data_IF_569760679942
#
_entry.id   IF_569760679942
#
_cell.length_a   1.000
_cell.length_b   1.000
_cell.length_c   1.000
_cell.angle_alpha   90.00
_cell.angle_beta   90.00
_cell.angle_gamma   90.00
#
_symmetry.space_group_name_H-M   'P 1'
#
loop_
_entity.id
_entity.type
_entity.pdbx_description
1 polymer ?
#
# COMPACT_ATOMS: atom_id res chain seq x y z
N UNK A 1 -20.31 27.37 61.14
CA UNK A 1 -20.32 27.37 60.06
C UNK A 1 -20.44 26.34 59.48
N UNK A 2 -21.60 25.41 59.18
CA UNK A 2 -21.87 24.12 58.62
C UNK A 2 -23.71 24.73 58.54
N UNK A 3 -23.68 24.83 56.62
CA UNK A 3 -24.59 25.03 55.96
C UNK A 3 -24.39 25.71 54.72
N UNK A 4 -23.73 25.31 53.79
CA UNK A 4 -23.88 25.76 51.95
C UNK A 4 -23.07 24.64 51.39
N UNK A 5 -23.23 23.67 51.73
CA UNK A 5 -22.16 22.51 50.65
C UNK A 5 -23.23 21.72 50.69
N UNK A 6 -24.00 21.03 50.32
CA UNK A 6 -25.17 19.99 50.35
C UNK A 6 -26.11 20.00 49.40
N UNK A 7 -26.12 20.92 48.36
CA UNK A 7 -27.10 21.18 47.35
C UNK A 7 -27.29 21.85 46.09
N UNK A 8 -26.38 21.00 45.51
CA UNK A 8 -25.92 21.13 44.07
C UNK A 8 -25.28 19.92 43.61
N UNK A 9 -25.88 18.48 44.40
CA UNK A 9 -25.41 17.28 43.57
C UNK A 9 -26.57 16.78 43.53
N UNK A 10 -27.34 17.39 42.18
CA UNK A 10 -28.39 16.64 41.97
C UNK A 10 -29.56 18.02 40.36
N UNK A 11 -28.89 18.20 39.43
CA UNK A 11 -29.52 18.38 38.02
C UNK A 11 -28.44 17.88 37.23
N UNK A 12 -28.70 17.42 36.42
CA UNK A 12 -29.00 16.90 35.46
C UNK A 12 -29.09 17.90 34.38
N UNK A 13 -28.39 18.54 33.92
CA UNK A 13 -28.54 19.59 32.76
C UNK A 13 -29.22 18.63 31.70
N UNK A 14 -30.71 18.90 31.43
CA UNK A 14 -31.76 18.39 30.29
C UNK A 14 -31.73 19.72 29.58
N UNK A 15 -30.82 20.54 29.44
CA UNK A 15 -31.04 21.73 28.22
C UNK A 15 -29.83 21.21 27.17
N UNK A 16 -30.85 21.22 25.46
CA UNK A 16 -29.68 20.61 24.53
C UNK A 16 -29.33 22.44 24.35
N UNK A 17 -28.02 22.18 24.30
CA UNK A 17 -27.05 23.63 23.79
C UNK A 17 -27.79 23.67 22.89
N UNK A 18 -28.18 25.27 22.27
CA UNK A 18 -28.68 25.96 21.20
C UNK A 18 -27.80 25.47 20.24
N UNK A 19 -27.11 25.08 19.46
CA UNK A 19 -26.50 24.64 18.40
C UNK A 19 -27.22 23.65 17.87
N UNK A 20 -28.02 22.56 18.81
CA UNK A 20 -28.97 21.52 18.30
C UNK A 20 -30.10 22.00 18.17
N UNK A 21 -30.70 23.09 17.85
CA UNK A 21 -31.85 23.74 17.63
C UNK A 21 -31.67 24.41 16.21
N UNK A 22 -30.20 25.32 15.86
CA UNK A 22 -30.25 25.79 14.70
C UNK A 22 -29.59 24.85 13.50
N UNK A 23 -29.55 23.44 13.79
CA UNK A 23 -28.93 22.52 13.27
C UNK A 23 -30.48 21.65 12.27
N UNK A 24 -31.38 22.21 12.46
CA UNK A 24 -32.76 21.89 11.91
C UNK A 24 -32.94 20.30 11.49
N UNK A 25 -33.18 19.28 12.09
CA UNK A 25 -33.12 17.91 12.31
C UNK A 25 -32.37 17.37 13.29
N UNK A 26 -32.72 16.01 13.88
CA UNK A 26 -31.15 15.77 14.40
C UNK A 26 -30.49 14.99 13.58
N UNK A 27 -29.57 15.23 13.36
CA UNK A 27 -27.82 14.75 12.87
C UNK A 27 -28.02 13.07 12.19
N UNK A 28 -28.51 12.38 13.30
CA UNK A 28 -28.53 10.76 13.77
C UNK A 28 -30.05 9.95 13.36
N UNK A 29 -30.20 10.83 12.27
CA UNK A 29 -31.80 10.45 11.57
C UNK A 29 -31.53 9.64 10.10
N UNK A 30 -30.66 10.12 9.87
CA UNK A 30 -29.85 9.94 8.42
C UNK A 30 -28.70 8.89 8.41
N UNK A 31 -28.55 7.93 7.39
CA UNK A 31 -27.81 6.82 7.44
C UNK A 31 -26.13 7.84 7.15
N UNK A 32 -25.47 7.68 8.05
CA UNK A 32 -24.15 8.63 8.05
C UNK A 32 -24.22 9.60 7.73
N UNK A 33 -22.53 10.30 7.76
CA UNK A 33 -22.28 11.09 6.64
C UNK A 33 -22.26 11.38 5.20
N UNK A 34 -23.63 11.62 4.64
CA UNK A 34 -23.49 12.16 3.01
C UNK A 34 -22.78 13.23 2.44
N UNK A 35 -22.71 13.16 1.33
CA UNK A 35 -21.72 14.59 0.67
C UNK A 35 -22.39 15.59 0.90
N UNK A 36 -23.79 15.57 1.03
CA UNK A 36 -24.82 16.66 1.21
C UNK A 36 -24.54 17.45 2.59
N UNK A 37 -24.15 16.36 3.69
CA UNK A 37 -24.06 17.34 4.88
C UNK A 37 -22.64 17.72 5.22
N UNK A 38 -21.66 17.06 4.68
CA UNK A 38 -20.20 17.77 4.76
C UNK A 38 -20.25 18.77 4.26
N UNK A 39 -21.04 19.19 2.92
CA UNK A 39 -20.77 20.60 2.18
C UNK A 39 -21.94 21.37 2.95
N UNK A 40 -23.11 20.87 3.61
CA UNK A 40 -23.62 21.95 4.45
C UNK A 40 -23.06 22.34 5.81
N UNK A 41 -21.79 21.41 6.03
CA UNK A 41 -20.68 21.52 7.42
C UNK A 41 -19.62 22.45 6.91
N UNK A 42 -19.44 22.32 6.00
CA UNK A 42 -18.25 23.27 5.24
C UNK A 42 -18.89 24.82 4.96
N UNK A 43 -19.98 24.99 4.19
CA UNK A 43 -20.49 26.40 4.12
C UNK A 43 -20.90 26.79 5.57
N UNK A 44 -21.59 26.39 6.60
CA UNK A 44 -21.38 26.46 7.87
C UNK A 44 -20.06 27.02 8.75
N UNK A 45 -19.00 25.93 8.38
CA UNK A 45 -17.90 26.40 9.10
C UNK A 45 -17.30 27.95 8.37
N UNK A 46 -17.22 28.37 6.98
CA UNK A 46 -16.84 29.51 6.23
C UNK A 46 -17.84 30.82 6.83
N UNK A 47 -18.84 30.76 7.02
CA UNK A 47 -19.50 31.55 7.56
C UNK A 47 -19.22 32.02 9.10
N UNK A 48 -18.70 31.13 9.83
CA UNK A 48 -18.25 31.51 11.15
C UNK A 48 -16.55 31.94 11.50
N UNK A 49 -16.02 31.93 10.12
CA UNK A 49 -14.54 32.65 9.72
C UNK A 49 -14.85 34.33 9.44
N UNK A 50 -16.08 34.85 9.27
CA UNK A 50 -15.63 35.94 7.99
C UNK A 50 -16.64 37.38 8.73
N UNK A 51 -16.03 37.77 10.01
CA UNK A 51 -15.64 38.68 10.10
C UNK A 51 -14.78 39.77 9.64
N UNK A 52 -14.52 40.21 8.40
CA UNK A 52 -13.58 40.91 8.44
C UNK A 52 -13.74 41.44 6.69
N UNK A 53 -14.09 42.89 6.48
CA UNK A 53 -14.71 43.82 5.35
C UNK A 53 -13.04 43.05 4.59
N UNK A 54 -13.93 42.80 2.95
CA UNK A 54 -13.44 42.75 2.05
C UNK A 54 -14.31 43.17 0.58
N UNK A 55 -13.53 44.57 -0.20
CA UNK A 55 -14.45 45.37 -0.83
C UNK A 55 -14.99 44.00 -1.65
N UNK A 56 -16.26 44.45 -2.37
CA UNK A 56 -16.82 44.72 -3.93
C UNK A 56 -16.12 44.78 -5.32
N UNK A 57 -16.28 43.85 -5.72
CA UNK A 57 -15.99 43.68 -7.18
C UNK A 57 -17.10 42.71 -7.66
N UNK A 58 -18.31 43.01 -8.67
CA UNK A 58 -19.28 42.17 -9.37
C UNK A 58 -18.54 41.49 -10.44
N UNK A 59 -18.82 40.31 -10.52
CA UNK A 59 -19.47 39.98 -12.14
C UNK A 59 -20.63 39.25 -11.84
N UNK A 60 -21.36 38.95 -12.86
CA UNK A 60 -22.98 38.62 -12.79
C UNK A 60 -22.71 37.58 -14.07
N UNK A 61 -23.27 36.28 -14.20
CA UNK A 61 -23.79 35.59 -15.01
C UNK A 61 -23.58 34.25 -15.62
N UNK A 62 -24.23 33.21 -15.67
CA UNK A 62 -25.68 32.93 -16.34
C UNK A 62 -26.18 31.64 -15.63
N UNK A 63 -27.48 31.69 -15.69
CA UNK A 63 -28.49 30.42 -14.98
C UNK A 63 -27.82 29.09 -16.16
N UNK A 64 -28.68 28.14 -16.08
CA UNK A 64 -29.25 27.01 -14.83
C UNK A 64 -29.74 26.07 -15.65
N UNK A 65 -30.75 25.31 -14.64
CA UNK A 65 -31.74 24.17 -15.42
C UNK A 65 -30.91 22.92 -15.80
N UNK A 66 -31.03 21.74 -15.41
CA UNK A 66 -32.69 21.35 -15.22
C UNK A 66 -32.39 19.65 -14.65
N UNK A 67 -33.47 19.55 -13.88
CA UNK A 67 -33.35 18.39 -13.23
C UNK A 67 -35.01 17.48 -13.59
N UNK A 68 -35.16 16.10 -14.16
CA UNK A 68 -36.47 14.95 -14.59
C UNK A 68 -35.65 14.18 -14.21
N UNK A 69 -36.25 13.24 -13.21
CA UNK A 69 -37.25 12.14 -12.66
C UNK A 69 -37.15 11.16 -13.84
N UNK A 70 -36.91 9.84 -13.12
CA UNK A 70 -38.19 8.71 -13.81
C UNK A 70 -37.49 7.46 -12.64
N UNK A 71 -38.35 7.30 -11.42
CA UNK A 71 -38.27 6.10 -10.88
C UNK A 71 -38.88 4.82 -11.45
N UNK A 72 -38.67 3.82 -11.32
CA UNK A 72 -39.13 2.63 -11.70
C UNK A 72 -39.07 1.18 -11.17
N UNK A 73 -39.44 0.89 -9.78
CA UNK A 73 -39.55 -0.39 -9.07
C UNK A 73 -38.55 -1.57 -8.82
N UNK A 74 -38.39 -1.77 -7.84
CA UNK A 74 -38.36 -2.63 -6.98
C UNK A 74 -38.45 -4.44 -7.23
N UNK A 75 -37.45 -4.76 -6.65
CA UNK A 75 -37.77 -6.05 -5.79
C UNK A 75 -36.73 -6.72 -5.56
N UNK A 76 -37.41 -6.72 -3.69
CA UNK A 76 -36.47 -7.51 -2.69
C UNK A 76 -37.20 -8.50 -2.23
N UNK A 77 -36.85 -9.57 -2.02
CA UNK A 77 -37.46 -10.11 -0.57
C UNK A 77 -36.69 -10.32 0.64
N UNK A 78 -36.91 -9.87 1.72
CA UNK A 78 -36.86 -10.50 2.92
C UNK A 78 -36.66 -12.31 3.05
N UNK A 79 -35.76 -12.78 4.26
CA UNK A 79 -35.88 -13.62 4.55
C UNK A 79 -34.51 -14.54 4.69
N UNK A 80 -33.97 -14.98 5.57
CA UNK A 80 -32.96 -16.02 6.28
C UNK A 80 -31.87 -15.58 7.06
N UNK A 81 -32.41 -15.62 8.02
CA UNK A 81 -31.32 -15.05 9.28
C UNK A 81 -30.47 -15.84 9.75
N UNK A 82 -29.25 -15.76 9.69
CA UNK A 82 -28.56 -17.05 11.48
C UNK A 82 -27.03 -16.63 10.99
N UNK A 83 -26.48 -15.73 12.47
CA UNK A 83 -25.62 -15.84 12.80
C UNK A 83 -23.96 -15.37 12.27
N UNK A 84 -23.91 -14.77 13.22
CA UNK A 84 -22.37 -13.96 13.67
C UNK A 84 -20.77 -14.77 13.37
N UNK A 85 -20.45 -14.45 12.65
CA UNK A 85 -19.02 -14.72 13.20
C UNK A 85 -17.92 -13.70 11.97
N UNK A 86 -17.10 -13.14 12.43
CA UNK A 86 -16.64 -11.51 12.16
C UNK A 86 -15.54 -12.64 10.91
N UNK A 87 -15.69 -11.63 9.32
CA UNK A 87 -14.71 -11.92 8.46
C UNK A 87 -14.54 -10.43 8.33
N UNK A 88 -13.42 -9.74 8.21
CA UNK A 88 -12.98 -8.43 7.69
C UNK A 88 -13.09 -8.54 6.14
N UNK A 89 -12.79 -7.47 5.48
CA UNK A 89 -13.12 -7.46 3.77
C UNK A 89 -11.94 -8.51 3.21
N UNK A 90 -12.21 -9.08 2.47
CA UNK A 90 -11.63 -10.45 1.55
C UNK A 90 -12.12 -9.84 0.74
N UNK A 91 -11.58 -8.87 -0.45
CA UNK A 91 -12.11 -8.83 -2.28
C UNK A 91 -11.98 -7.34 -2.58
N UNK A 92 -10.50 -7.19 -2.75
CA UNK A 92 -10.09 -5.90 -3.59
C UNK A 92 -9.98 -6.23 -5.09
N UNK A 93 -10.02 -7.63 -5.53
CA UNK A 93 -10.19 -7.96 -6.93
C UNK A 93 -11.71 -8.59 -7.49
N UNK A 94 -12.14 -8.87 -6.28
CA UNK A 94 -13.47 -9.88 -6.90
C UNK A 94 -14.73 -8.86 -7.24
N UNK A 95 -15.11 -7.99 -8.13
CA UNK A 95 -16.25 -8.45 -8.41
C UNK A 95 -17.11 -8.54 -10.09
N UNK A 96 -17.11 -9.80 -10.15
CA UNK A 96 -17.73 -9.86 -11.44
C UNK A 96 -19.23 -9.68 -11.36
N UNK A 97 -19.64 -8.87 -12.58
CA UNK A 97 -20.78 -8.52 -12.86
C UNK A 97 -21.55 -7.24 -12.47
N UNK A 98 -21.16 -6.20 -13.11
CA UNK A 98 -22.05 -4.92 -12.88
C UNK A 98 -21.64 -3.80 -14.48
N UNK A 99 -22.00 -3.64 -15.68
CA UNK A 99 -21.69 -3.05 -16.88
C UNK A 99 -20.85 -2.23 -16.67
N UNK A 100 -19.51 -3.06 -17.27
CA UNK A 100 -18.15 -1.67 -17.86
C UNK A 100 -18.42 -0.69 -18.50
N UNK A 101 -18.78 0.50 -17.88
CA UNK A 101 -18.45 1.76 -18.50
C UNK A 101 -17.12 1.66 -19.20
N UNK A 102 -16.93 1.64 -19.94
CA UNK A 102 -15.76 1.85 -21.15
C UNK A 102 -15.31 3.51 -20.29
N UNK A 103 -14.26 3.22 -19.97
CA UNK A 103 -13.18 4.52 -19.72
C UNK A 103 -13.04 5.19 -20.94
N UNK A 104 -13.59 5.77 -21.92
CA UNK A 104 -13.16 6.94 -22.91
C UNK A 104 -11.67 7.01 -22.04
N UNK A 105 -10.64 7.24 -22.85
CA UNK A 105 -9.36 7.87 -22.21
C UNK A 105 -9.18 9.35 -22.43
N UNK A 106 -9.58 9.37 -21.04
CA UNK A 106 -9.11 11.24 -21.09
C UNK A 106 -7.70 11.31 -21.03
N UNK A 107 -7.63 12.37 -21.28
CA UNK A 107 -6.05 12.95 -21.81
C UNK A 107 -5.64 12.89 -19.98
N UNK A 108 -4.54 12.56 -19.64
CA UNK A 108 -3.98 12.74 -18.63
C UNK A 108 -4.40 13.63 -17.79
N UNK A 109 -5.25 13.49 -16.15
CA UNK A 109 -5.53 14.65 -15.52
C UNK A 109 -4.22 15.62 -15.09
N UNK A 110 -4.20 16.84 -15.73
CA UNK A 110 -2.91 17.40 -14.92
C UNK A 110 -3.32 17.61 -13.44
N UNK A 111 -1.77 17.70 -13.10
CA UNK A 111 -1.73 17.98 -11.32
C UNK A 111 -2.69 18.58 -10.71
N UNK A 112 -3.35 18.26 -9.70
CA UNK A 112 -4.38 19.28 -8.72
C UNK A 112 -3.85 20.41 -8.90
N UNK A 113 -4.22 21.61 -8.57
CA UNK A 113 -3.68 23.05 -8.77
C UNK A 113 -3.19 23.27 -7.00
N UNK A 114 -3.18 22.76 -6.07
CA UNK A 114 -2.28 22.36 -4.65
C UNK A 114 -1.33 21.86 -5.20
N UNK A 115 -1.01 20.62 -6.51
CA UNK A 115 0.26 20.33 -6.69
C UNK A 115 1.55 21.70 -7.63
N UNK A 116 0.72 22.39 -8.03
CA UNK A 116 1.31 23.09 -9.30
C UNK A 116 1.84 24.83 -8.03
N UNK A 117 1.00 25.05 -7.08
CA UNK A 117 1.51 25.88 -5.55
C UNK A 117 2.77 25.53 -5.45
N UNK A 118 3.28 24.32 -5.15
CA UNK A 118 4.73 24.79 -4.39
C UNK A 118 5.94 24.70 -5.60
N UNK A 119 6.46 25.77 -5.75
CA UNK A 119 7.36 26.55 -5.76
C UNK A 119 8.70 25.51 -5.74
N UNK A 120 9.44 25.44 -6.26
CA UNK A 120 10.48 24.95 -6.34
C UNK A 120 11.51 24.42 -5.73
N UNK A 121 11.60 23.12 -4.49
CA UNK A 121 12.01 22.23 -4.22
C UNK A 121 12.16 20.57 -4.26
N UNK A 122 12.88 19.94 -5.32
CA UNK A 122 12.87 18.30 -5.12
C UNK A 122 14.16 18.06 -4.61
N UNK A 123 13.50 17.02 -3.88
CA UNK A 123 14.75 16.07 -3.42
C UNK A 123 14.70 14.95 -4.10
N UNK A 124 15.93 14.16 -4.55
CA UNK A 124 16.70 12.95 -5.89
C UNK A 124 16.89 11.86 -5.00
N UNK A 125 16.34 11.14 -5.35
CA UNK A 125 16.13 9.66 -5.02
C UNK A 125 17.51 9.37 -6.11
N UNK A 126 18.56 8.53 -5.64
CA UNK A 126 19.42 7.79 -6.89
C UNK A 126 19.44 6.12 -6.63
N UNK A 127 19.46 5.56 -7.39
CA UNK A 127 19.33 3.78 -7.31
C UNK A 127 20.29 3.80 -8.25
N UNK A 128 20.89 2.40 -7.70
CA UNK A 128 21.63 1.66 -9.10
C UNK A 128 21.48 0.84 -9.41
N UNK A 129 20.95 0.48 -10.53
CA UNK A 129 20.44 -0.61 -11.19
C UNK A 129 21.50 -0.94 -12.31
N UNK A 130 21.82 -2.24 -12.40
CA UNK A 130 22.38 -2.80 -13.90
C UNK A 130 23.59 -2.21 -14.17
N UNK A 131 24.51 -1.72 -13.04
CA UNK A 131 25.49 -1.56 -13.05
C UNK A 131 25.12 0.47 -13.36
N UNK A 132 23.99 1.21 -14.00
CA UNK A 132 23.80 2.39 -13.96
C UNK A 132 23.03 2.96 -13.05
N UNK A 133 23.31 4.31 -13.31
CA UNK A 133 22.91 5.61 -11.92
C UNK A 133 21.43 5.89 -12.63
N UNK A 134 20.39 5.55 -12.23
CA UNK A 134 19.02 6.12 -12.38
C UNK A 134 18.48 7.63 -10.97
N UNK A 135 17.70 8.15 -11.38
CA UNK A 135 17.57 9.22 -10.60
C UNK A 135 16.02 9.99 -10.83
N UNK A 136 15.14 9.34 -9.36
CA UNK A 136 13.97 9.97 -9.30
C UNK A 136 13.78 11.32 -8.74
N UNK A 137 13.12 12.34 -9.10
CA UNK A 137 12.93 13.49 -9.00
C UNK A 137 11.34 13.39 -8.35
N UNK A 138 11.82 13.90 -6.75
CA UNK A 138 10.89 13.44 -5.84
C UNK A 138 10.21 15.00 -4.81
N UNK A 139 8.58 15.44 -4.86
CA UNK A 139 8.31 16.42 -4.62
C UNK A 139 8.93 16.98 -2.68
N UNK A 140 9.13 17.37 -2.06
CA UNK A 140 9.44 17.50 -0.75
C UNK A 140 8.65 17.01 0.09
N UNK A 141 7.28 17.01 -0.08
CA UNK A 141 6.26 16.04 0.80
C UNK A 141 6.20 14.92 0.85
N UNK A 142 7.17 14.19 0.13
CA UNK A 142 6.82 12.60 -0.34
C UNK A 142 8.45 12.19 0.39
N UNK A 143 8.81 10.84 1.42
CA UNK A 143 9.40 10.13 2.07
C UNK A 143 9.93 9.42 0.31
N UNK A 144 11.59 10.22 0.72
CA UNK A 144 12.49 9.36 -0.43
C UNK A 144 12.98 8.15 0.37
N UNK A 145 12.45 7.89 1.42
CA UNK A 145 12.74 6.12 2.10
C UNK A 145 11.68 4.96 1.93
N UNK A 146 10.90 5.75 1.15
CA UNK A 146 9.71 4.88 0.31
C UNK A 146 9.78 4.49 -1.03
N UNK A 147 10.14 5.41 -1.67
CA UNK A 147 10.52 5.42 -3.36
C UNK A 147 11.34 3.79 -3.80
N UNK A 148 10.79 3.45 -4.82
CA UNK A 148 11.30 2.31 -5.25
C UNK A 148 11.30 2.29 -6.57
N UNK A 149 11.93 1.47 -7.00
CA UNK A 149 12.76 1.04 -8.86
C UNK A 149 13.24 -0.38 -8.57
N UNK A 150 12.63 -0.99 -9.65
CA UNK A 150 13.43 -2.45 -9.92
C UNK A 150 13.90 -2.24 -11.70
N UNK A 151 14.85 -3.21 -11.44
CA UNK A 151 15.18 -3.44 -13.19
C UNK A 151 14.14 -4.71 -13.68
N UNK A 152 13.96 -4.94 -14.71
CA UNK A 152 12.89 -5.28 -15.56
C UNK A 152 13.67 -5.53 -16.94
N UNK A 153 12.93 -6.52 -17.83
CA UNK A 153 13.92 -6.95 -19.03
C UNK A 153 13.48 -5.53 -19.61
N UNK A 154 12.27 -4.83 -19.85
CA UNK A 154 11.71 -4.24 -20.29
C UNK A 154 12.56 -2.42 -20.44
N UNK A 155 13.15 -2.41 -19.23
CA UNK A 155 13.33 -1.12 -18.32
C UNK A 155 13.52 -1.11 -17.24
N UNK A 156 13.00 -0.33 -16.33
CA UNK A 156 12.89 0.13 -14.83
C UNK A 156 11.55 0.49 -14.41
N UNK A 157 11.15 -0.31 -13.46
CA UNK A 157 10.30 -0.53 -13.54
C UNK A 157 9.60 0.31 -11.68
N UNK A 158 8.99 1.62 -11.41
CA UNK A 158 9.00 2.90 -10.36
C UNK A 158 8.12 3.05 -10.00
N UNK A 159 8.15 3.49 -8.48
CA UNK A 159 6.72 3.83 -7.99
C UNK A 159 7.62 5.32 -7.02
N UNK A 160 6.92 6.09 -6.83
CA UNK A 160 7.28 7.11 -6.10
C UNK A 160 6.30 7.17 -4.88
N UNK A 161 6.60 7.23 -3.46
CA UNK A 161 5.84 7.12 -2.20
C UNK A 161 4.54 8.47 -2.68
N UNK A 162 3.52 8.39 -2.01
CA UNK A 162 2.58 9.55 -2.18
C UNK A 162 2.69 10.34 -0.99
N UNK A 163 2.36 11.28 -1.45
CA UNK A 163 2.52 12.49 -0.21
C UNK A 163 1.63 12.12 1.00
N UNK A 164 2.23 12.12 2.02
CA UNK A 164 1.53 11.80 3.20
C UNK A 164 0.66 12.79 3.94
N UNK A 165 -0.30 12.94 4.76
CA UNK A 165 -0.58 14.20 5.74
C UNK A 165 -0.82 13.49 6.77
N UNK A 166 0.24 14.28 7.99
CA UNK A 166 0.20 13.71 9.03
C UNK A 166 -0.67 14.52 10.09
N UNK A 167 -1.10 13.89 11.12
CA UNK A 167 -1.80 14.16 12.00
C UNK A 167 -0.96 14.04 13.14
N UNK A 168 -0.85 15.22 14.42
CA UNK A 168 -0.16 15.31 15.38
C UNK A 168 0.00 13.96 16.35
N UNK A 169 -0.98 13.20 16.10
CA UNK A 169 -1.39 11.74 16.72
C UNK A 169 -0.37 10.68 15.99
N UNK A 170 0.06 10.36 16.66
CA UNK A 170 0.76 8.65 15.98
C UNK A 170 -0.36 7.45 15.36
N UNK A 171 -0.32 7.07 14.13
CA UNK A 171 -1.40 6.43 13.69
C UNK A 171 -2.35 6.89 12.69
N UNK A 172 -2.36 8.45 12.79
CA UNK A 172 -3.17 9.32 11.80
C UNK A 172 -2.44 9.31 10.73
N UNK A 173 -0.95 9.12 10.30
CA UNK A 173 -0.96 9.72 8.80
C UNK A 173 -1.47 8.79 7.93
N UNK A 174 -1.98 9.31 7.10
CA UNK A 174 -2.55 8.77 5.63
C UNK A 174 -2.12 9.22 4.24
N UNK A 175 -2.20 8.56 2.96
CA UNK A 175 -2.00 8.76 1.80
C UNK A 175 -2.58 9.79 1.48
N UNK A 176 -2.61 10.73 0.90
CA UNK A 176 -3.73 11.90 0.35
C UNK A 176 -3.22 11.66 -1.79
N UNK A 177 -2.93 10.79 -1.81
CA UNK A 177 -2.68 10.59 -3.17
C UNK A 177 -2.11 8.87 -3.49
N UNK A 178 -3.29 8.49 -4.26
CA UNK A 178 -2.65 6.55 -4.76
C UNK A 178 -1.04 6.24 -5.08
N UNK A 179 -1.03 5.27 -4.79
CA UNK A 179 0.56 5.17 -5.52
C UNK A 179 0.65 4.87 -7.22
N UNK A 180 1.22 4.97 -7.94
CA UNK A 180 1.74 4.51 -9.60
C UNK A 180 2.58 3.90 -9.51
N UNK A 181 2.41 3.50 -10.79
CA UNK A 181 3.84 2.43 -11.47
C UNK A 181 3.90 3.20 -12.61
N UNK A 182 5.29 3.43 -12.78
CA UNK A 182 5.84 3.70 -14.21
C UNK A 182 6.84 3.07 -14.48
N UNK A 183 6.92 2.63 -15.90
CA UNK A 183 7.99 2.08 -17.02
C UNK A 183 8.84 2.94 -17.31
N UNK A 184 10.39 2.84 -17.03
CA UNK A 184 11.00 3.84 -18.25
C UNK A 184 11.80 2.85 -18.94
N UNK A 185 11.69 3.36 -20.26
CA UNK A 185 12.51 2.54 -21.01
C UNK A 185 14.83 2.43 -20.58
N UNK A 186 15.24 1.10 -20.92
CA UNK A 186 16.48 0.68 -20.94
C UNK A 186 16.89 2.08 -21.29
N UNK A 187 18.25 2.76 -20.65
CA UNK A 187 19.33 3.88 -21.44
C UNK A 187 18.76 4.91 -20.99
N UNK A 188 17.54 5.09 -20.11
CA UNK A 188 17.01 6.64 -19.71
C UNK A 188 17.48 6.36 -18.30
N UNK A 189 18.08 7.39 -17.54
CA UNK A 189 18.44 7.33 -16.68
C UNK A 189 17.57 8.50 -15.53
N UNK A 190 16.35 9.12 -16.03
CA UNK A 190 15.56 10.10 -15.25
C UNK A 190 14.23 9.10 -15.06
N UNK A 191 14.11 8.84 -14.16
CA UNK A 191 12.83 8.45 -13.75
C UNK A 191 11.83 9.66 -13.12
N UNK A 192 11.31 9.87 -14.40
CA UNK A 192 10.38 11.05 -14.64
C UNK A 192 9.04 10.51 -14.97
N UNK A 193 7.80 10.80 -14.21
CA UNK A 193 6.09 10.77 -15.10
C UNK A 193 6.06 11.10 -16.56
N UNK A 194 6.49 11.91 -16.84
CA UNK A 194 6.47 13.14 -17.98
C UNK A 194 7.36 12.13 -19.63
N UNK A 195 8.34 11.24 -18.92
CA UNK A 195 9.23 10.27 -19.75
C UNK A 195 8.60 8.45 -19.68
N UNK A 196 8.40 8.53 -18.67
CA UNK A 196 7.66 6.99 -18.48
C UNK A 196 6.04 6.49 -18.87
N UNK A 197 6.36 5.45 -19.32
CA UNK A 197 5.23 4.68 -19.49
C UNK A 197 3.94 4.53 -18.06
N UNK A 198 2.95 4.68 -17.51
CA UNK A 198 2.29 4.59 -16.49
C UNK A 198 1.68 3.47 -16.69
N UNK A 199 2.11 2.31 -15.63
CA UNK A 199 1.36 1.23 -15.93
C UNK A 199 0.30 1.01 -15.13
N UNK A 200 -0.08 1.50 -13.89
CA UNK A 200 -1.14 1.28 -13.16
C UNK A 200 -0.81 2.02 -12.39
N UNK A 201 -2.46 2.72 -11.78
CA UNK A 201 -2.63 3.49 -10.49
C UNK A 201 -3.44 2.87 -9.66
N UNK A 202 -2.92 2.45 -8.52
CA UNK A 202 -3.72 1.97 -7.55
C UNK A 202 -4.96 2.77 -6.74
N UNK A 203 -6.00 2.30 -6.18
CA UNK A 203 -7.16 2.64 -6.15
C UNK A 203 -6.36 3.49 -4.24
N UNK A 204 -6.73 4.52 -4.18
CA UNK A 204 -6.32 5.65 -2.91
C UNK A 204 -6.82 4.85 -1.53
N UNK A 205 -8.22 4.07 -1.54
CA UNK A 205 -8.87 3.68 -0.67
C UNK A 205 -8.97 2.15 -0.68
N UNK A 206 -8.77 1.28 0.44
CA UNK A 206 -8.84 -0.39 0.28
C UNK A 206 -9.88 -0.70 0.67
N UNK A 207 -10.88 -0.27 0.27
CA UNK A 207 -12.44 -0.82 0.89
C UNK A 207 -13.16 0.07 1.70
N UNK A 208 -12.66 1.22 2.53
CA UNK A 208 -12.88 2.02 3.29
C UNK A 208 -12.53 3.04 3.06
N UNK A 209 -13.45 4.14 3.86
CA UNK A 209 -13.53 5.81 3.74
C UNK A 209 -11.98 5.99 4.44
N UNK A 210 -11.44 5.37 5.75
CA UNK A 210 -10.58 6.03 6.11
C UNK A 210 -9.25 4.49 5.90
N UNK A 211 -9.22 4.09 5.23
CA UNK A 211 -8.59 2.07 4.81
C UNK A 211 -8.21 2.72 3.42
N UNK A 212 -6.50 2.75 3.71
CA UNK A 212 -5.98 2.96 2.21
C UNK A 212 -4.84 1.77 2.54
N UNK A 213 -4.45 1.86 0.82
CA UNK A 213 -3.68 1.53 0.17
C UNK A 213 -2.11 1.35 0.56
N UNK A 214 -1.84 0.24 0.78
CA UNK A 214 0.22 0.08 0.66
C UNK A 214 0.40 -0.45 -0.03
N UNK A 215 1.58 0.08 -0.91
CA UNK A 215 2.42 -0.73 -1.57
C UNK A 215 3.84 -1.04 -0.98
N UNK A 216 4.52 -2.53 -0.75
CA UNK A 216 5.31 -2.98 -0.18
C UNK A 216 6.45 -3.00 -1.44
N UNK A 217 7.08 -3.73 -1.17
CA UNK A 217 8.57 -4.39 -1.84
C UNK A 217 7.99 -4.57 -3.90
N UNK A 218 8.87 -4.52 -4.24
CA UNK A 218 9.04 -4.55 -6.01
C UNK A 218 10.10 -5.35 -6.05
N UNK A 219 9.69 -6.40 -6.93
CA UNK A 219 10.81 -7.40 -7.34
C UNK A 219 10.64 -7.71 -9.47
N UNK A 220 11.12 -8.29 -9.79
CA UNK A 220 11.32 -8.35 -11.15
C UNK A 220 10.98 -10.35 -11.31
N UNK A 221 10.14 -10.53 -11.88
CA UNK A 221 10.16 -12.10 -12.42
C UNK A 221 9.58 -12.45 -13.80
N UNK A 222 10.98 -11.75 -14.38
CA UNK A 222 10.76 -11.92 -16.11
C UNK A 222 10.10 -11.13 -16.82
N UNK A 223 9.07 -11.48 -17.21
CA UNK A 223 7.79 -10.86 -18.05
C UNK A 223 6.82 -9.99 -16.55
N UNK A 224 6.91 -10.32 -15.76
CA UNK A 224 5.72 -9.79 -14.65
C UNK A 224 6.89 -8.64 -13.09
N UNK A 225 5.72 -8.22 -13.25
CA UNK A 225 6.37 -7.41 -11.72
C UNK A 225 5.98 -8.15 -10.59
N UNK A 226 6.30 -8.36 -10.08
CA UNK A 226 6.04 -9.04 -8.43
C UNK A 226 6.12 -7.82 -7.71
N UNK A 227 4.96 -7.87 -6.27
CA UNK A 227 5.00 -6.68 -5.19
C UNK A 227 3.92 -7.43 -4.18
N UNK A 228 4.73 -6.62 -2.88
CA UNK A 228 3.86 -6.69 -1.78
C UNK A 228 2.87 -5.65 -1.39
N UNK A 229 1.84 -6.08 -1.05
CA UNK A 229 0.24 -4.66 -1.21
C UNK A 229 -0.22 -5.48 0.36
N UNK A 230 -0.68 -4.57 0.97
CA UNK A 230 -1.97 -4.41 1.97
C UNK A 230 -2.67 -3.08 1.80
N UNK A 231 -3.26 -3.17 3.24
CA UNK A 231 -4.24 -1.99 3.82
C UNK A 231 -3.98 -1.37 4.76
N UNK A 232 -3.89 -0.30 5.10
CA UNK A 232 -4.01 0.13 6.57
C UNK A 232 -4.89 1.17 6.98
N UNK A 233 -5.52 0.88 7.93
CA UNK A 233 -6.84 1.91 8.36
C UNK A 233 -6.24 3.31 9.44
N UNK A 234 -6.59 4.20 9.42
CA UNK A 234 -6.32 5.10 9.74
C UNK A 234 -7.13 5.32 11.59
N UNK A 235 -5.83 5.20 11.95
CA UNK A 235 -6.21 5.73 14.20
C UNK A 235 -6.36 3.68 14.49
N UNK A 236 -6.39 2.98 13.87
CA UNK A 236 -6.31 1.75 14.20
C UNK A 236 -4.82 1.27 14.65
N UNK A 237 -4.59 0.81 15.99
CA UNK A 237 -3.02 0.51 15.57
C UNK A 237 -3.05 -0.75 14.75
N UNK A 238 -1.58 -0.41 13.91
CA UNK A 238 -1.16 -1.06 12.91
C UNK A 238 -1.27 -2.61 13.21
N UNK A 239 -2.13 -3.26 13.35
CA UNK A 239 -2.49 -4.40 12.48
C UNK A 239 -2.16 -4.56 11.41
N UNK A 240 -0.99 -5.42 10.89
CA UNK A 240 -0.92 -5.84 9.98
C UNK A 240 -1.98 -6.37 9.23
N UNK A 241 -2.38 -5.93 7.89
CA UNK A 241 -3.68 -6.47 7.63
C UNK A 241 -2.95 -7.36 6.34
N UNK A 242 -3.29 -8.57 6.02
CA UNK A 242 -2.80 -10.31 5.54
C UNK A 242 -2.74 -9.33 4.04
N UNK A 243 -1.25 -9.17 4.28
CA UNK A 243 -0.29 -9.15 2.90
C UNK A 243 -0.50 -9.83 2.07
N UNK A 244 -0.36 -8.90 0.54
CA UNK A 244 -0.62 -9.74 -0.60
C UNK A 244 0.44 -10.14 -1.57
N UNK A 245 0.83 -10.76 -2.37
CA UNK A 245 2.07 -11.22 -3.04
C UNK A 245 0.85 -10.96 -4.45
N UNK A 246 1.06 -9.74 -5.30
CA UNK A 246 0.13 -9.22 -6.41
C UNK A 246 1.63 -9.61 -7.94
N UNK A 247 1.02 -9.84 -9.10
CA UNK A 247 1.46 -9.62 -10.12
C UNK A 247 1.09 -8.94 -11.44
N UNK A 248 1.59 -8.09 -12.05
CA UNK A 248 1.77 -7.53 -13.07
C UNK A 248 2.17 -8.01 -14.35
N UNK A 249 1.46 -7.92 -15.42
CA UNK A 249 2.08 -8.55 -16.72
C UNK A 249 2.89 -7.62 -17.61
N UNK A 250 3.81 -7.37 -17.34
CA UNK A 250 4.42 -6.11 -18.42
C UNK A 250 4.84 -6.39 -19.58
N UNK A 251 4.19 -7.11 -20.69
CA UNK A 251 4.33 -7.66 -22.16
C UNK A 251 2.93 -6.78 -22.27
N UNK A 252 1.72 -6.69 -21.75
CA UNK A 252 0.40 -6.08 -21.90
C UNK A 252 0.51 -5.03 -21.89
N UNK A 253 1.76 -4.20 -21.25
CA UNK A 253 2.15 -2.56 -21.23
C UNK A 253 2.99 -2.68 -22.30
N UNK A 254 3.57 -3.14 -22.95
CA UNK A 254 4.41 -3.26 -23.96
C UNK A 254 3.63 -3.33 -25.24
N UNK A 255 2.71 -3.92 -25.56
CA UNK A 255 1.49 -4.00 -25.95
C UNK A 255 0.80 -3.07 -26.64
N UNK A 256 0.53 -1.93 -25.34
CA UNK A 256 -0.16 -0.89 -25.20
C UNK A 256 -1.55 -1.29 -24.67
N UNK A 257 -1.46 -2.99 -23.85
CA UNK A 257 -2.57 -2.88 -23.33
C UNK A 257 -2.88 -2.06 -21.86
N UNK A 258 -3.73 -2.52 -21.56
CA UNK A 258 -4.42 -2.33 -19.94
C UNK A 258 -3.65 -3.14 -19.02
N UNK A 259 -2.94 -3.00 -18.42
CA UNK A 259 -2.26 -4.14 -17.31
C UNK A 259 -2.79 -3.87 -15.69
N UNK A 260 -3.39 -4.73 -15.42
CA UNK A 260 -4.11 -4.74 -14.62
C UNK A 260 -3.32 -5.80 -13.28
N UNK A 261 -3.20 -5.66 -12.12
CA UNK A 261 -2.77 -6.39 -10.90
C UNK A 261 -3.78 -7.44 -10.48
N UNK A 262 -2.87 -9.20 -10.42
CA UNK A 262 -3.84 -9.84 -10.23
C UNK A 262 -3.17 -10.56 -9.22
N UNK A 263 -4.02 -10.94 -7.83
CA UNK A 263 -3.58 -11.56 -6.84
C UNK A 263 -2.56 -12.73 -6.97
N UNK A 264 -1.49 -13.36 -6.28
CA UNK A 264 -0.81 -14.55 -6.60
C UNK A 264 -1.73 -15.46 -5.06
N UNK A 265 -1.24 -14.52 -4.19
CA UNK A 265 -1.03 -15.28 -2.64
C UNK A 265 -1.41 -14.24 -1.55
N UNK A 266 -1.90 -14.61 -0.42
CA UNK A 266 -2.10 -13.66 0.40
C UNK A 266 -1.46 -14.49 1.69
N UNK A 267 -0.33 -13.78 2.17
CA UNK A 267 0.41 -14.10 3.39
C UNK A 267 0.15 -13.32 4.61
N UNK A 268 -0.34 -14.35 5.78
CA UNK A 268 -0.24 -13.74 6.86
C UNK A 268 1.15 -13.32 7.65
N UNK A 269 1.64 -11.79 8.53
CA UNK A 269 2.93 -12.15 9.08
C UNK A 269 3.23 -13.78 9.98
N UNK A 270 2.01 -13.58 10.66
CA UNK A 270 2.42 -14.92 10.85
C UNK A 270 2.79 -16.42 10.78
N UNK A 271 2.68 -15.92 9.28
CA UNK A 271 2.94 -17.54 8.30
C UNK A 271 4.71 -17.15 7.91
N UNK A 272 5.12 -16.56 8.20
CA UNK A 272 6.60 -16.30 7.32
C UNK A 272 7.41 -15.85 8.24
N UNK A 273 7.33 -16.10 10.07
CA UNK A 273 7.73 -15.36 10.39
C UNK A 273 8.91 -16.01 11.46
N UNK A 274 8.95 -17.24 11.25
CA UNK A 274 9.96 -18.65 11.40
C UNK A 274 10.72 -18.30 10.73
N UNK A 275 12.16 -18.57 11.19
CA UNK A 275 13.68 -19.31 11.15
C UNK A 275 13.59 -18.11 9.84
N UNK A 276 14.64 -18.93 8.63
CA UNK A 276 14.82 -18.15 7.68
C UNK A 276 14.11 -18.69 6.26
N UNK A 277 12.79 -18.06 6.58
CA UNK A 277 11.43 -17.63 5.95
C UNK A 277 11.83 -16.80 4.77
N UNK A 278 11.45 -17.73 3.00
CA UNK A 278 11.79 -16.35 2.24
C UNK A 278 10.54 -16.47 0.75
N UNK A 279 10.80 -15.50 -0.13
CA UNK A 279 10.77 -15.10 -1.33
C UNK A 279 11.43 -15.10 -2.32
N UNK A 280 11.68 -15.55 -3.45
CA UNK A 280 12.85 -15.81 -4.23
C UNK A 280 12.11 -15.55 -5.53
N UNK A 281 11.93 -14.93 -6.78
CA UNK A 281 11.59 -14.87 -8.13
C UNK A 281 12.18 -15.16 -9.12
N UNK A 282 12.48 -16.71 -9.64
CA UNK A 282 12.89 -16.63 -10.94
C UNK A 282 12.69 -16.05 -12.40
N UNK A 283 13.22 -15.14 -12.58
CA UNK A 283 13.42 -14.15 -14.16
C UNK A 283 12.66 -15.04 -15.12
N UNK A 284 13.79 -16.11 -15.55
CA UNK A 284 13.96 -17.13 -16.19
C UNK A 284 12.82 -17.96 -16.52
N UNK A 285 11.98 -18.52 -15.38
CA UNK A 285 11.03 -19.25 -15.76
C UNK A 285 9.31 -18.47 -15.28
N UNK A 286 9.74 -17.33 -14.58
CA UNK A 286 8.39 -16.41 -14.47
C UNK A 286 7.44 -16.86 -13.46
N UNK A 287 8.53 -17.37 -12.36
CA UNK A 287 8.04 -19.12 -11.38
C UNK A 287 8.18 -17.92 -9.82
N UNK A 288 7.99 -17.97 -8.62
CA UNK A 288 7.97 -17.45 -7.44
C UNK A 288 8.34 -18.77 -6.65
N UNK A 289 9.56 -18.70 -6.10
CA UNK A 289 9.62 -19.98 -4.79
C UNK A 289 9.49 -19.22 -3.44
N UNK A 290 8.57 -19.67 -2.71
CA UNK A 290 8.21 -19.52 -1.28
C UNK A 290 8.83 -20.58 -0.53
N UNK A 291 9.62 -19.97 1.13
CA UNK A 291 9.84 -21.15 1.97
C UNK A 291 9.93 -20.69 3.15
N UNK A 292 8.82 -21.01 3.38
CA UNK A 292 8.49 -21.49 4.70
C UNK A 292 8.83 -22.26 5.92
N UNK A 293 8.52 -21.77 7.47
CA UNK A 293 8.94 -22.97 8.02
C UNK A 293 7.57 -22.83 9.03
N UNK A 294 7.34 -24.07 9.55
CA UNK A 294 6.62 -24.23 11.16
C UNK A 294 7.15 -25.42 11.84
N UNK A 295 7.07 -25.00 13.34
CA UNK A 295 7.13 -25.32 14.50
C UNK A 295 6.61 -27.26 14.62
N UNK A 296 7.87 -28.20 14.34
CA UNK A 296 7.64 -29.71 14.61
C UNK A 296 6.91 -29.94 15.97
N UNK A 297 6.53 -29.18 16.76
CA UNK A 297 5.95 -29.15 18.19
C UNK A 297 7.25 -29.81 18.89
N UNK A 298 8.22 -30.33 18.35
CA UNK A 298 9.60 -30.77 19.31
C UNK A 298 10.62 -29.76 19.85
N UNK A 299 10.60 -28.28 19.60
CA UNK A 299 11.60 -26.87 19.39
C UNK A 299 12.25 -27.42 18.30
N UNK A 300 12.00 -28.00 17.13
CA UNK A 300 12.43 -27.70 15.82
C UNK A 300 11.63 -27.55 14.83
N UNK A 301 11.98 -26.85 14.05
CA UNK A 301 11.36 -26.30 12.23
C UNK A 301 11.21 -27.55 11.44
N UNK A 302 9.98 -27.25 10.86
CA UNK A 302 9.78 -28.28 9.43
C UNK A 302 9.75 -27.22 8.33
N UNK A 303 10.69 -27.04 7.24
CA UNK A 303 10.51 -26.39 5.96
C UNK A 303 9.54 -27.01 5.03
N UNK A 304 8.14 -25.95 4.46
CA UNK A 304 7.58 -26.20 3.70
C UNK A 304 7.87 -24.99 2.46
N UNK A 305 8.05 -25.70 1.23
CA UNK A 305 8.43 -25.00 -0.06
C UNK A 305 7.32 -25.06 -1.22
N UNK A 306 7.28 -23.88 -1.70
CA UNK A 306 5.95 -24.03 -2.87
C UNK A 306 6.66 -23.78 -4.43
N UNK A 307 5.90 -23.54 -5.06
CA UNK A 307 6.66 -22.85 -6.17
C UNK A 307 5.53 -22.47 -7.49
N UNK A 308 5.24 -21.15 -7.58
CA UNK A 308 4.25 -20.58 -7.72
C UNK A 308 4.80 -20.39 -9.38
N UNK A 309 3.90 -20.86 -10.36
CA UNK A 309 3.80 -20.39 -11.87
C UNK A 309 2.93 -18.79 -12.08
N UNK A 310 3.88 -17.88 -12.39
CA UNK A 310 2.73 -16.17 -12.27
C UNK A 310 1.87 -16.72 -13.25
N UNK A 311 2.47 -16.99 -14.46
CA UNK A 311 1.34 -17.18 -15.53
C UNK A 311 0.10 -17.88 -14.83
N UNK A 312 0.00 -18.51 -14.55
CA UNK A 312 -1.43 -19.56 -14.23
C UNK A 312 -2.09 -19.20 -12.66
N UNK A 313 -1.09 -18.91 -11.87
CA UNK A 313 -0.93 -18.91 -10.64
C UNK A 313 -1.50 -19.79 -9.64
N UNK A 314 -1.36 -20.74 -10.35
CA UNK A 314 -1.15 -22.59 -10.04
C UNK A 314 0.27 -22.80 -8.83
N UNK A 315 0.51 -23.59 -8.43
CA UNK A 315 1.35 -24.18 -7.00
C UNK A 315 1.79 -25.48 -7.02
N UNK A 316 2.82 -25.96 -6.71
CA UNK A 316 3.59 -27.02 -6.54
C UNK A 316 4.06 -27.10 -4.95
N UNK A 317 4.34 -28.26 -4.52
CA UNK A 317 4.82 -28.39 -3.60
C UNK A 317 5.86 -29.19 -3.55
N UNK A 318 7.12 -28.26 -3.83
CA UNK A 318 8.76 -28.74 -3.72
C UNK A 318 8.77 -30.02 -2.61
N UNK A 319 8.60 -31.32 -2.62
CA UNK A 319 9.04 -32.60 -1.49
C UNK A 319 10.76 -32.48 -1.16
N UNK A 320 11.49 -32.09 -2.07
CA UNK A 320 12.66 -31.53 -1.26
C UNK A 320 12.93 -30.57 -0.46
N UNK A 321 13.94 -30.44 0.52
CA UNK A 321 14.32 -29.04 1.58
C UNK A 321 15.04 -28.19 0.23
N UNK A 322 14.87 -26.86 0.29
CA UNK A 322 15.18 -25.99 -0.50
C UNK A 322 16.53 -25.60 0.69
N UNK A 323 17.74 -25.54 0.03
CA UNK A 323 18.88 -24.59 0.84
C UNK A 323 19.06 -23.63 0.40
N UNK A 324 20.04 -22.79 1.28
CA UNK A 324 20.50 -21.44 0.78
C UNK A 324 21.88 -21.11 1.08
N UNK A 325 23.17 -20.67 0.02
CA UNK A 325 24.17 -20.00 0.38
C UNK A 325 24.61 -18.79 0.29
N UNK A 326 24.66 -17.91 1.33
CA UNK A 326 25.43 -16.44 1.31
C UNK A 326 26.19 -16.28 0.31
N UNK A 327 26.11 -15.10 -0.48
CA UNK A 327 26.85 -15.09 -1.33
C UNK A 327 27.63 -13.41 -1.17
N UNK A 328 28.63 -12.63 -2.22
CA UNK A 328 28.64 -11.39 -1.61
C UNK A 328 28.91 -10.70 -2.98
N UNK A 329 28.67 -9.71 -3.39
CA UNK A 329 28.27 -8.82 -4.80
C UNK A 329 28.75 -7.55 -4.35
N UNK A 330 29.68 -6.71 -5.11
CA UNK A 330 29.86 -5.31 -4.67
C UNK A 330 28.84 -4.56 -5.06
N UNK A 331 28.20 -3.53 -4.44
CA UNK A 331 27.61 -2.75 -4.31
C UNK A 331 28.20 -1.44 -3.85
N UNK A 332 27.67 0.12 -4.20
CA UNK A 332 28.04 1.29 -4.49
C UNK A 332 27.05 1.84 -3.16
N UNK A 333 27.94 2.58 -1.99
CA UNK A 333 26.89 2.94 -0.93
C UNK A 333 27.20 4.56 -1.40
N UNK A 334 26.38 5.78 -1.49
CA UNK A 334 26.47 6.74 -1.91
C UNK A 334 26.20 7.74 -0.54
N UNK A 335 27.34 8.34 0.05
CA UNK A 335 27.13 9.65 1.00
C UNK A 335 27.18 10.90 0.28
N UNK A 336 25.74 11.72 -0.12
CA UNK A 336 26.17 12.88 -0.80
C UNK A 336 26.78 12.85 -2.00
N UNK A 337 28.32 13.24 -2.36
CA UNK A 337 29.39 13.12 -3.36
C UNK A 337 29.86 12.17 -3.61
N UNK A 338 30.06 11.61 -2.13
CA UNK A 338 31.34 10.02 -2.00
C UNK A 338 30.02 9.03 -2.41
N UNK A 339 31.12 8.26 -3.46
CA UNK A 339 30.32 6.94 -3.77
C UNK A 339 31.67 5.85 -3.21
N UNK A 340 31.10 5.22 -2.39
CA UNK A 340 32.37 3.81 -1.39
C UNK A 340 32.08 2.51 -2.04
N UNK A 341 32.24 1.49 -3.01
CA UNK A 341 32.28 0.23 -2.92
C UNK A 341 32.44 -0.47 -1.81
N UNK A 342 31.73 -1.41 -1.69
CA UNK A 342 31.23 -1.80 -0.49
C UNK A 342 31.04 -3.29 -0.94
N UNK A 343 31.33 -4.45 -0.11
CA UNK A 343 30.52 -5.81 -0.55
C UNK A 343 29.13 -5.56 0.72
N UNK A 344 28.36 -6.25 -0.39
CA UNK A 344 26.58 -6.45 -0.17
C UNK A 344 26.42 -7.63 0.02
N UNK A 345 26.51 -8.32 1.20
CA UNK A 345 26.24 -10.04 1.28
C UNK A 345 24.54 -10.20 0.53
N UNK A 346 23.99 -11.07 -0.18
CA UNK A 346 22.92 -11.50 -0.46
C UNK A 346 22.78 -13.15 -1.20
N UNK A 347 21.67 -13.95 -0.81
CA UNK A 347 21.44 -14.90 -0.81
C UNK A 347 21.10 -16.20 -2.22
N UNK A 348 21.33 -17.26 -2.28
CA UNK A 348 20.88 -17.50 -3.39
C UNK A 348 20.29 -19.22 -2.56
N UNK A 349 18.77 -19.23 -3.16
CA UNK A 349 18.26 -20.68 -3.10
C UNK A 349 18.78 -21.30 -4.24
N UNK A 350 19.07 -22.64 -3.42
CA UNK A 350 18.94 -24.37 -4.27
C UNK A 350 18.06 -24.90 -4.19
N UNK A 351 17.78 -25.46 -5.20
CA UNK A 351 16.43 -26.73 -5.34
C UNK A 351 16.03 -27.55 -6.14
N UNK A 352 15.32 -28.69 -6.56
CA UNK A 352 15.06 -29.08 -6.96
C UNK A 352 13.66 -29.57 -7.89
N UNK A 353 13.41 -29.37 -9.24
CA UNK A 353 11.85 -29.38 -9.57
C UNK A 353 12.21 -30.48 -10.76
N UNK A 354 11.60 -31.39 -10.73
CA UNK A 354 11.25 -32.75 -11.46
C UNK A 354 12.88 -33.37 -12.17
N UNK A 355 13.87 -33.27 -11.10
CA UNK A 355 15.25 -34.03 -11.33
C UNK A 355 16.41 -32.81 -11.99
N UNK A 356 16.07 -31.27 -12.54
CA UNK A 356 16.25 -30.42 -12.43
C UNK A 356 17.00 -29.50 -11.30
N UNK A 357 18.11 -29.42 -11.42
CA UNK A 357 18.89 -28.51 -10.26
C UNK A 357 18.72 -26.77 -10.41
N UNK A 358 18.30 -26.38 -9.63
CA UNK A 358 17.86 -24.97 -10.40
C UNK A 358 18.38 -24.07 -8.92
N UNK A 359 18.62 -22.91 -9.21
CA UNK A 359 19.69 -21.49 -8.32
C UNK A 359 18.74 -20.65 -8.79
N UNK A 360 18.31 -19.59 -7.68
CA UNK A 360 17.63 -18.17 -7.78
C UNK A 360 18.12 -17.46 -6.69
N UNK A 361 18.35 -15.96 -6.85
CA UNK A 361 18.43 -15.30 -6.11
C UNK A 361 17.06 -14.92 -5.25
N UNK A 362 17.09 -14.71 -3.75
CA UNK A 362 15.98 -14.95 -2.97
C UNK A 362 15.83 -12.74 -2.81
N UNK A 363 14.57 -12.65 -3.33
CA UNK A 363 14.16 -11.50 -3.39
C UNK A 363 13.54 -10.43 -2.20
N UNK A 364 12.97 -11.65 -1.71
CA UNK A 364 13.02 -10.79 -0.02
C UNK A 364 12.93 -12.22 0.76
N UNK A 365 13.81 -11.63 2.29
CA UNK A 365 13.66 -12.55 3.34
C UNK A 365 12.32 -12.06 4.65
N UNK A 366 12.15 -12.97 4.60
CA UNK A 366 10.28 -12.73 5.27
C UNK A 366 10.74 -13.20 6.61
N UNK A 367 11.85 -14.07 7.08
CA UNK A 367 11.73 -14.68 8.11
C UNK A 367 12.45 -14.30 9.48
N UNK A 368 12.11 -14.03 10.78
CA UNK A 368 12.84 -13.23 11.55
C UNK A 368 14.36 -13.57 11.85
N UNK A 369 14.71 -14.85 11.48
CA UNK A 369 16.09 -15.70 11.73
C UNK A 369 17.40 -14.60 11.27
N UNK A 370 16.85 -14.22 9.51
CA UNK A 370 17.61 -13.29 9.23
C UNK A 370 18.30 -12.33 9.89
N UNK A 371 17.15 -11.47 9.85
CA UNK A 371 17.33 -10.43 11.17
C UNK A 371 18.31 -10.88 12.67
N UNK A 372 17.91 -11.36 13.18
CA UNK A 372 18.66 -12.11 13.65
C UNK A 372 20.02 -12.44 13.96
N UNK A 373 20.57 -13.03 12.63
CA UNK A 373 21.61 -13.43 12.54
C UNK A 373 22.67 -12.27 11.98
N UNK A 374 21.81 -11.24 10.94
CA UNK A 374 22.14 -9.80 10.52
C UNK A 374 22.88 -9.04 12.08
N UNK A 375 22.10 -9.20 13.17
CA UNK A 375 22.21 -8.09 14.28
C UNK A 375 22.80 -8.94 15.17
N UNK A 376 23.50 -10.58 15.11
CA UNK A 376 24.98 -11.06 15.56
C UNK A 376 25.78 -10.81 14.96
N UNK A 377 25.97 -10.49 13.55
CA UNK A 377 26.76 -10.13 12.71
C UNK A 377 27.58 -8.67 12.88
N UNK A 378 26.48 -7.60 13.07
CA UNK A 378 26.74 -6.83 13.52
C UNK A 378 27.18 -6.14 14.93
N UNK A 379 26.50 -6.51 15.77
CA UNK A 379 26.67 -6.23 16.73
C UNK A 379 27.43 -7.38 17.84
N UNK A 380 27.34 -8.40 17.47
CA UNK A 380 28.13 -9.66 18.50
C UNK A 380 27.16 -10.45 20.01
N UNK A 381 25.92 -9.77 19.42
CA UNK A 381 24.57 -10.08 20.44
C UNK A 381 23.95 -10.76 20.03
N UNK A 382 23.62 -12.02 20.50
CA UNK A 382 22.75 -12.58 20.45
C UNK A 382 20.97 -12.59 20.65
N UNK A 383 19.84 -12.54 20.42
CA UNK A 383 18.87 -12.07 20.28
C UNK A 383 18.27 -13.44 20.14
N UNK A 384 17.50 -14.08 21.44
CA UNK A 384 16.70 -15.34 21.96
C UNK A 384 15.50 -15.08 21.69
N UNK A 385 15.34 -15.53 20.37
CA UNK A 385 13.49 -15.46 20.19
C UNK A 385 12.77 -15.63 21.50
N UNK A 386 13.07 -16.65 22.13
CA UNK A 386 12.41 -17.36 23.17
C UNK A 386 11.46 -16.12 24.02
N UNK A 387 12.71 -15.19 24.34
CA UNK A 387 12.37 -14.51 25.22
C UNK A 387 11.71 -12.63 24.77
N UNK A 388 11.58 -13.04 23.50
CA UNK A 388 10.76 -12.07 22.85
C UNK A 388 9.22 -12.40 22.74
N UNK A 389 9.02 -14.00 22.63
CA UNK A 389 7.65 -14.70 22.37
C UNK A 389 7.00 -14.15 23.88
N UNK A 390 7.07 -13.87 25.02
CA UNK A 390 6.99 -14.16 26.29
C UNK A 390 6.15 -12.58 26.77
N UNK A 391 6.44 -11.33 25.47
CA UNK A 391 6.20 -9.94 25.79
C UNK A 391 4.93 -9.55 24.77
N UNK A 392 4.56 -10.33 24.13
CA UNK A 392 3.44 -9.90 23.37
C UNK A 392 2.24 -10.76 23.45
#
# INVERSE_FOLDING_TARGET
MKHRQAENAGKVMTEQPEWYREAGRSPFAEDGFTPQLMARIELAAERRNGAGKVIMRRRIGIAGVTAVLLLGVLLWPLAGGGKESGDGPLAIWNNKSGAAVQPSVPAAPSPSPAAQRSSGYFSKVNFELGGLKYVMSLPIDRDERSAQAVETPLGIVWSPPPPKADYLRPGYTRNTEPYALYLTPKGHTDLSAESAQRLYTFPLYAGGAQTYFALGYLFSAGDYLVFTNGAYTVGEVKQHSPGKISALDLRKASAGEVTVPFDLFTFNSSDYSLDHAFIAADPDRNELLLVDYKEDGNGGFIQHSKLYEITTGKSDVLPETVTTEKKKRPTKVHYGELSITTEEDYYVAHYEVNGEKRTVDISMATGEQWFYDWWYDEHGEKIDASTIKKKL
#
